data_IF_408881688215
#
_entry.id   IF_408881688215
#
_cell.length_a   1.000
_cell.length_b   1.000
_cell.length_c   1.000
_cell.angle_alpha   90.00
_cell.angle_beta   90.00
_cell.angle_gamma   90.00
#
_symmetry.space_group_name_H-M   'P 1'
#
loop_
_entity.id
_entity.type
_entity.pdbx_description
1 polymer ?
#
# COMPACT_ATOMS: atom_id res chain seq x y z
N UNK A 1 10.06 3.19 -17.84
CA UNK A 1 10.16 2.43 -17.15
C UNK A 1 11.13 2.65 -15.85
N UNK A 2 12.63 2.90 -15.50
CA UNK A 2 13.08 3.96 -14.55
C UNK A 2 12.68 5.05 -14.32
N UNK A 3 12.03 5.84 -15.05
CA UNK A 3 11.06 6.88 -15.41
C UNK A 3 10.09 6.61 -14.46
N UNK A 4 8.95 5.89 -15.06
CA UNK A 4 7.79 5.28 -14.57
C UNK A 4 7.65 4.61 -13.03
N UNK A 5 8.64 4.42 -12.23
CA UNK A 5 8.90 4.09 -10.81
C UNK A 5 9.32 5.03 -9.98
N UNK A 6 10.38 5.93 -10.33
CA UNK A 6 10.92 7.11 -9.93
C UNK A 6 9.49 8.21 -10.08
N UNK A 7 8.49 8.35 -10.95
CA UNK A 7 7.52 9.16 -10.80
C UNK A 7 6.04 8.66 -9.84
N UNK A 8 6.08 7.20 -10.20
CA UNK A 8 5.11 6.46 -9.22
C UNK A 8 5.79 7.04 -7.40
N UNK A 9 7.16 6.66 -6.90
CA UNK A 9 7.20 7.35 -5.96
C UNK A 9 7.32 8.84 -5.40
N UNK A 10 7.27 9.49 -6.40
CA UNK A 10 6.81 10.63 -6.18
C UNK A 10 5.82 10.76 -5.85
N UNK A 11 5.09 10.79 -6.85
CA UNK A 11 3.23 10.35 -6.53
C UNK A 11 2.69 10.16 -5.36
N UNK A 12 3.45 9.17 -4.97
CA UNK A 12 3.07 8.08 -3.32
C UNK A 12 3.82 8.98 -2.40
N UNK A 13 4.88 9.60 -2.36
CA UNK A 13 5.01 11.04 -1.78
C UNK A 13 4.12 12.59 -1.54
N UNK A 14 4.16 12.66 -2.50
CA UNK A 14 3.20 14.00 -2.90
C UNK A 14 1.58 13.61 -2.25
N UNK A 15 0.92 12.14 -2.49
CA UNK A 15 -0.81 11.75 -2.15
C UNK A 15 -0.01 11.93 -0.28
N UNK A 16 0.84 11.40 0.34
CA UNK A 16 1.16 11.24 1.82
C UNK A 16 1.03 12.44 2.22
N UNK A 17 1.99 13.42 1.50
CA UNK A 17 1.99 15.07 1.94
C UNK A 17 0.77 15.59 1.98
N UNK A 18 -0.03 15.03 1.46
CA UNK A 18 -1.79 16.17 0.52
C UNK A 18 -2.56 15.17 1.95
N UNK A 19 -2.63 14.11 2.23
CA UNK A 19 -3.36 13.54 2.64
C UNK A 19 -2.99 14.50 4.69
N UNK A 20 -1.97 14.18 5.03
CA UNK A 20 -1.20 15.37 6.31
C UNK A 20 -1.61 16.30 6.44
N UNK A 21 -1.45 17.27 5.24
CA UNK A 21 -1.96 18.43 5.03
C UNK A 21 -3.60 18.66 5.10
N UNK A 22 -4.49 17.64 4.80
CA UNK A 22 -5.88 18.08 4.88
C UNK A 22 -5.95 17.59 6.63
N UNK A 23 -5.91 16.72 7.16
CA UNK A 23 -6.21 15.84 8.55
C UNK A 23 -5.11 14.80 8.71
N UNK A 24 -3.99 15.68 9.97
CA UNK A 24 -2.87 15.06 9.83
C UNK A 24 -3.30 14.14 11.03
N UNK A 25 -4.48 14.14 11.97
CA UNK A 25 -4.74 13.29 12.95
C UNK A 25 -5.52 11.78 12.29
N UNK A 26 -6.55 12.03 11.17
CA UNK A 26 -6.64 11.06 10.23
C UNK A 26 -5.41 10.17 9.47
N UNK A 27 -4.46 11.08 8.80
CA UNK A 27 -3.33 10.87 8.68
C UNK A 27 -2.36 9.82 9.46
N UNK A 28 -2.28 10.34 10.79
CA UNK A 28 -1.61 9.26 11.61
C UNK A 28 -2.27 8.00 12.08
N UNK A 29 -3.66 8.19 11.68
CA UNK A 29 -4.33 6.97 11.96
C UNK A 29 -4.53 5.77 11.33
N UNK A 30 -4.00 6.59 9.92
CA UNK A 30 -3.83 5.58 8.57
C UNK A 30 -2.20 4.99 9.05
N UNK A 31 -1.56 5.72 9.44
CA UNK A 31 0.34 5.58 9.53
C UNK A 31 0.14 4.45 10.35
N UNK A 32 -0.35 4.42 11.82
CA UNK A 32 -0.21 3.46 12.79
C UNK A 32 -1.05 2.20 12.71
N UNK A 33 -1.82 2.22 11.49
CA UNK A 33 -3.23 0.97 10.79
C UNK A 33 -4.03 0.89 12.05
N UNK A 34 -4.33 1.91 12.89
CA UNK A 34 -5.15 2.24 14.21
C UNK A 34 -6.46 0.90 13.95
N UNK A 35 -6.16 0.06 14.95
CA UNK A 35 -6.99 -1.33 14.31
C UNK A 35 -7.85 -1.54 16.21
N UNK A 36 -8.66 -2.60 15.94
CA UNK A 36 -9.03 -3.03 17.32
C UNK A 36 -8.45 -2.98 18.89
N UNK A 37 -8.52 -4.48 19.32
CA UNK A 37 -7.50 -4.69 20.33
C UNK A 37 -6.51 -5.55 20.03
N UNK A 38 -5.42 -4.90 19.59
CA UNK A 38 -4.59 -5.87 19.17
C UNK A 38 -3.20 -6.51 20.33
N UNK A 39 -2.63 -7.60 20.74
CA UNK A 39 -1.48 -6.70 21.26
C UNK A 39 -0.27 -7.04 20.93
N UNK A 40 1.53 -6.41 21.04
CA UNK A 40 2.00 -6.58 20.75
C UNK A 40 2.27 -7.39 19.90
N UNK A 41 3.65 -6.96 18.69
CA UNK A 41 3.47 -7.69 17.76
C UNK A 41 3.06 -7.80 16.69
N UNK A 42 1.84 -7.73 16.66
CA UNK A 42 1.07 -7.86 15.51
C UNK A 42 0.63 -6.90 14.47
N UNK A 43 1.96 -6.60 13.70
CA UNK A 43 2.14 -5.88 12.87
C UNK A 43 2.23 -6.89 11.23
N UNK A 44 1.47 -7.05 10.40
CA UNK A 44 1.53 -7.68 9.22
C UNK A 44 2.32 -7.00 8.20
N UNK A 45 2.76 -5.41 8.03
CA UNK A 45 3.26 -4.50 7.82
C UNK A 45 4.64 -4.76 7.76
N UNK A 46 5.07 -4.72 9.23
CA UNK A 46 6.20 -5.29 9.78
C UNK A 46 6.68 -6.47 9.41
N UNK A 47 6.32 -7.32 9.52
CA UNK A 47 6.28 -8.61 8.90
C UNK A 47 6.71 -8.80 7.63
N UNK A 48 5.88 -8.17 6.70
CA UNK A 48 5.91 -7.92 4.99
C UNK A 48 7.61 -7.83 4.85
N UNK A 49 7.64 -6.23 5.31
CA UNK A 49 8.65 -5.44 5.24
C UNK A 49 9.89 -6.40 5.24
N UNK A 50 10.44 -6.99 6.53
CA UNK A 50 11.30 -7.71 6.94
C UNK A 50 11.53 -9.03 6.10
N UNK A 51 10.20 -9.64 5.77
CA UNK A 51 10.15 -11.20 4.44
C UNK A 51 10.90 -10.17 3.06
N UNK A 52 9.98 -8.92 2.86
CA UNK A 52 10.68 -8.27 1.40
C UNK A 52 12.07 -8.37 1.21
N UNK A 53 12.57 -7.48 2.57
CA UNK A 53 14.24 -7.15 2.28
C UNK A 53 14.96 -8.31 2.28
N UNK A 54 14.30 -9.52 3.20
CA UNK A 54 15.19 -11.50 3.17
C UNK A 54 15.31 -11.70 1.67
N UNK A 55 14.03 -11.78 0.92
CA UNK A 55 13.91 -12.17 -0.50
C UNK A 55 14.87 -11.02 -1.23
N UNK A 56 14.68 -10.17 -1.37
CA UNK A 56 15.47 -9.05 -1.86
C UNK A 56 17.28 -9.49 -1.66
N UNK A 57 17.39 -9.43 -0.58
CA UNK A 57 19.01 -10.15 -0.43
C UNK A 57 18.96 -11.10 -1.10
N UNK A 58 18.40 -12.04 -1.48
CA UNK A 58 18.35 -13.60 -1.75
C UNK A 58 18.25 -13.62 -3.59
N UNK A 59 17.26 -12.40 -4.04
CA UNK A 59 17.45 -12.15 -5.27
C UNK A 59 18.71 -11.80 -5.74
N UNK A 60 19.43 -10.99 -5.17
CA UNK A 60 20.43 -10.65 -5.67
C UNK A 60 21.96 -11.36 -4.96
N UNK A 61 21.71 -11.74 -4.86
CA UNK A 61 22.75 -13.72 -4.03
C UNK A 61 23.01 -14.41 -5.77
N UNK A 62 24.08 -14.69 -5.84
CA UNK A 62 24.76 -15.56 -6.77
C UNK A 62 23.85 -16.70 -7.09
N UNK A 63 22.31 -16.90 -7.26
CA UNK A 63 21.75 -18.33 -7.30
C UNK A 63 21.41 -18.59 -8.59
N UNK A 64 20.64 -19.28 -9.16
CA UNK A 64 20.31 -19.72 -10.63
C UNK A 64 19.46 -18.91 -11.10
N UNK A 65 19.01 -18.45 -11.94
CA UNK A 65 18.58 -17.61 -13.11
C UNK A 65 17.13 -18.33 -12.37
N UNK A 66 16.48 -19.46 -12.87
CA UNK A 66 15.48 -19.98 -12.59
C UNK A 66 14.71 -19.84 -11.40
N UNK A 67 15.55 -19.94 -10.05
CA UNK A 67 15.34 -19.47 -8.76
C UNK A 67 15.20 -17.98 -8.28
N UNK A 68 15.92 -16.90 -9.27
CA UNK A 68 16.30 -15.44 -8.94
C UNK A 68 14.50 -15.08 -9.04
N UNK A 69 14.17 -15.81 -10.74
CA UNK A 69 12.48 -15.27 -10.99
C UNK A 69 11.73 -15.57 -10.41
N UNK A 70 11.67 -17.26 -9.53
CA UNK A 70 10.91 -17.47 -8.93
C UNK A 70 10.80 -16.80 -7.59
N UNK A 71 12.11 -16.17 -6.50
CA UNK A 71 11.68 -15.28 -6.03
C UNK A 71 11.55 -14.41 -6.19
N UNK A 72 11.80 -13.10 -7.21
CA UNK A 72 11.06 -12.64 -7.67
C UNK A 72 9.51 -12.21 -7.58
N UNK A 73 8.73 -13.63 -8.40
CA UNK A 73 7.39 -13.79 -8.78
C UNK A 73 6.73 -13.42 -7.34
N UNK A 74 7.37 -14.57 -6.29
CA UNK A 74 7.14 -14.27 -5.02
C UNK A 74 7.01 -13.22 -4.29
N UNK A 75 8.12 -12.49 -4.04
CA UNK A 75 7.87 -11.34 -3.91
C UNK A 75 6.54 -10.37 -4.06
N UNK A 76 6.81 -10.21 -5.59
CA UNK A 76 5.70 -9.35 -6.26
C UNK A 76 4.38 -10.04 -5.85
N UNK A 77 4.21 -11.25 -5.61
CA UNK A 77 2.50 -11.81 -4.99
C UNK A 77 2.64 -11.75 -4.14
N UNK A 78 3.87 -12.01 -3.03
CA UNK A 78 3.38 -11.17 -1.69
C UNK A 78 3.14 -9.75 -1.19
N UNK A 79 3.56 -8.70 -2.00
CA UNK A 79 3.49 -7.90 -1.87
C UNK A 79 2.20 -7.41 -2.83
N UNK A 80 1.55 -7.34 -3.51
CA UNK A 80 0.68 -7.39 -4.30
C UNK A 80 -0.74 -8.02 -3.54
N UNK A 81 -0.38 -8.91 -3.09
CA UNK A 81 -1.60 -9.60 -1.99
C UNK A 81 -1.90 -8.99 -0.55
N UNK A 82 -0.84 -8.49 0.33
CA UNK A 82 -0.81 -7.70 1.52
C UNK A 82 -1.96 -6.22 1.09
N UNK A 83 -2.74 -6.64 2.44
CA UNK A 83 -3.96 -6.30 2.53
C UNK A 83 -3.52 -4.12 3.17
N UNK A 84 -2.50 -4.30 4.00
CA UNK A 84 -2.10 -2.48 4.35
C UNK A 84 -1.36 -2.03 2.99
N UNK A 85 -0.82 -2.51 2.00
CA UNK A 85 -0.92 -1.69 0.79
C UNK A 85 -1.99 -0.53 0.28
N UNK A 86 -3.15 -1.81 -0.14
CA UNK A 86 -4.49 -0.91 -0.35
C UNK A 86 -5.06 -0.08 0.50
N UNK A 87 -5.45 -0.85 1.66
CA UNK A 87 -5.71 0.10 2.63
C UNK A 87 -5.31 1.18 3.19
N UNK A 88 -3.44 1.54 2.88
CA UNK A 88 -2.98 2.51 3.53
C UNK A 88 -3.33 3.83 2.33
N UNK A 89 -3.09 3.52 0.58
CA UNK A 89 -3.79 4.22 -0.15
C UNK A 89 -4.48 4.70 -0.04
N UNK A 90 -5.59 3.87 -0.43
CA UNK A 90 -6.92 4.50 -0.12
C UNK A 90 -7.64 5.35 1.24
N UNK A 91 -7.04 5.08 2.23
CA UNK A 91 -6.99 5.84 3.19
C UNK A 91 -6.74 7.39 2.92
N UNK A 92 -5.54 7.39 2.45
CA UNK A 92 -4.95 8.44 2.30
C UNK A 92 -6.03 9.53 0.73
N UNK A 93 -6.04 8.69 -0.11
CA UNK A 93 -7.28 9.10 -1.07
C UNK A 93 -8.66 9.72 -0.44
N UNK A 94 -9.14 8.99 1.00
CA UNK A 94 -9.95 9.29 1.00
C UNK A 94 -10.05 10.45 2.33
N UNK A 95 -8.76 10.25 2.89
CA UNK A 95 -8.40 11.55 3.62
C UNK A 95 -8.09 13.00 2.95
N UNK A 96 -7.48 12.93 1.79
CA UNK A 96 -8.05 13.65 0.85
C UNK A 96 -9.28 14.35 0.36
N UNK A 97 -10.38 13.78 0.40
CA UNK A 97 -11.49 13.72 0.10
C UNK A 97 -12.21 14.62 1.02
N UNK A 98 -12.11 14.43 2.58
CA UNK A 98 -12.39 14.91 3.77
C UNK A 98 -12.92 14.05 4.72
N UNK A 99 -12.99 12.54 3.79
CA UNK A 99 -13.01 11.28 4.93
C UNK A 99 -12.48 11.14 6.28
N UNK A 100 -12.81 10.43 7.10
CA UNK A 100 -12.00 10.09 8.15
C UNK A 100 -11.42 8.66 8.14
N UNK A 101 -10.59 8.17 8.71
CA UNK A 101 -9.88 6.93 8.74
C UNK A 101 -11.02 5.84 8.68
N UNK A 102 -10.69 4.36 8.55
CA UNK A 102 -11.48 3.36 8.51
C UNK A 102 -10.37 2.18 8.38
N UNK A 103 -11.08 1.34 9.51
CA UNK A 103 -9.89 0.06 9.54
C UNK A 103 -9.94 -0.65 8.15
N UNK A 104 -10.98 -0.40 7.52
CA UNK A 104 -11.47 -1.56 6.03
C UNK A 104 -12.16 -0.07 4.79
N UNK A 105 -10.94 0.41 4.13
CA UNK A 105 -11.85 1.64 3.17
C UNK A 105 -12.50 0.73 2.06
N UNK A 106 -12.55 -0.32 1.90
CA UNK A 106 -13.22 -0.97 0.86
C UNK A 106 -14.24 -2.02 1.04
N UNK A 107 -15.09 -1.90 2.17
CA UNK A 107 -16.10 -2.03 3.01
C UNK A 107 -17.28 -1.92 2.58
N UNK A 108 -18.36 -2.49 1.50
CA UNK A 108 -19.91 -2.02 1.02
C UNK A 108 -20.14 -0.86 1.43
N UNK A 109 -20.35 -0.80 2.81
CA UNK A 109 -21.44 -0.09 3.75
C UNK A 109 -20.60 1.65 3.52
N UNK A 110 -19.52 1.28 3.24
CA UNK A 110 -18.97 2.99 3.15
C UNK A 110 -19.31 3.50 1.81
N UNK A 111 -19.72 3.00 0.88
CA UNK A 111 -20.06 2.99 -0.35
C UNK A 111 -21.21 3.01 -1.19
N UNK A 112 -21.75 3.81 -2.25
CA UNK A 112 -22.86 3.64 -3.14
C UNK A 112 -23.07 1.94 -3.73
N UNK A 113 -21.85 1.41 -3.91
CA UNK A 113 -21.91 -0.12 -4.09
C UNK A 113 -22.20 -1.17 -3.13
N UNK A 114 -22.98 -2.02 -4.18
CA UNK A 114 -23.77 -3.16 -3.29
C UNK A 114 -22.66 -3.94 -2.88
N UNK A 115 -21.23 -4.44 -3.72
CA UNK A 115 -19.97 -5.31 -3.22
C UNK A 115 -18.84 -4.93 -3.23
N UNK A 116 -18.67 -4.91 -1.89
CA UNK A 116 -17.30 -4.63 -1.50
C UNK A 116 -16.08 -5.59 -2.24
N UNK A 117 -14.90 -4.40 -2.18
CA UNK A 117 -13.81 -4.82 -2.80
C UNK A 117 -12.78 -5.95 -2.18
N UNK A 118 -13.01 -6.91 -2.21
CA UNK A 118 -12.45 -8.16 -1.96
C UNK A 118 -11.30 -8.66 -2.30
N UNK A 119 -10.71 -8.59 -3.50
CA UNK A 119 -9.76 -9.12 -4.41
C UNK A 119 -8.79 -7.81 -4.89
N UNK A 120 -7.15 -8.06 -4.63
CA UNK A 120 -6.59 -6.89 -5.18
C UNK A 120 -7.00 -5.91 -5.96
N UNK A 121 -7.66 -6.77 -7.56
CA UNK A 121 -7.85 -6.46 -8.43
C UNK A 121 -9.23 -5.53 -7.89
N UNK A 122 -9.62 -6.09 -7.70
CA UNK A 122 -11.23 -4.82 -6.44
C UNK A 122 -11.10 -3.75 -6.41
N UNK A 123 -10.00 -4.11 -5.16
CA UNK A 123 -9.16 -2.51 -4.75
C UNK A 123 -9.13 -1.74 -5.74
N UNK A 124 -8.33 -2.29 -6.25
CA UNK A 124 -7.33 -1.38 -7.57
C UNK A 124 -8.81 -0.42 -8.13
N UNK A 125 -9.11 -1.56 -8.72
CA UNK A 125 -10.48 -0.67 -9.53
C UNK A 125 -11.09 0.80 -8.65
N UNK A 126 -11.55 0.25 -7.27
CA UNK A 126 -11.58 1.90 -6.19
C UNK A 126 -10.86 2.41 -6.02
N UNK A 127 -9.41 2.12 -6.18
CA UNK A 127 -8.77 3.56 -5.93
C UNK A 127 -8.70 3.92 -7.10
N UNK A 128 -8.34 3.70 -8.14
CA UNK A 128 -8.21 4.55 -9.11
C UNK A 128 -9.49 5.38 -9.37
N UNK A 129 -10.64 4.66 -9.11
CA UNK A 129 -12.21 5.91 -8.68
C UNK A 129 -11.90 6.93 -7.66
N UNK A 130 -11.17 6.74 -6.89
CA UNK A 130 -10.88 7.86 -5.65
C UNK A 130 -9.65 8.43 -6.31
N UNK A 131 -8.45 8.25 -6.83
CA UNK A 131 -7.42 8.71 -7.72
C UNK A 131 -8.13 9.55 -8.41
N UNK A 132 -8.98 9.33 -9.45
CA UNK A 132 -9.34 10.10 -10.03
C UNK A 132 -10.03 11.48 -9.76
N UNK A 133 -11.20 11.60 -8.51
CA UNK A 133 -11.78 12.09 -7.91
C UNK A 133 -10.67 13.18 -7.21
N UNK A 134 -9.73 12.98 -6.81
CA UNK A 134 -9.01 13.86 -6.02
C UNK A 134 -7.68 14.37 -7.31
N UNK A 135 -7.17 14.21 -8.25
CA UNK A 135 -6.59 14.66 -9.59
C UNK A 135 -5.34 14.04 -9.34
N UNK A 136 -5.37 12.30 -8.68
CA UNK A 136 -3.95 11.48 -8.67
C UNK A 136 -4.11 10.68 -10.00
N UNK A 137 -4.86 10.62 -10.83
CA UNK A 137 -5.56 9.53 -11.63
C UNK A 137 -4.01 8.41 -12.18
N UNK A 138 -2.89 9.24 -12.32
CA UNK A 138 -1.88 8.43 -12.34
C UNK A 138 -1.63 7.30 -11.47
N UNK A 139 -1.61 7.41 -10.14
CA UNK A 139 -1.56 6.47 -9.36
C UNK A 139 -2.59 5.23 -9.20
N UNK A 140 -3.84 5.71 -9.84
CA UNK A 140 -4.87 4.51 -10.38
C UNK A 140 -4.20 3.29 -11.66
N UNK A 141 -3.68 4.32 -12.47
CA UNK A 141 -2.90 3.79 -13.42
C UNK A 141 -1.52 2.72 -13.09
N UNK A 142 -0.51 3.08 -12.43
CA UNK A 142 0.23 2.25 -11.44
C UNK A 142 0.16 1.04 -11.05
N UNK A 143 -1.39 1.53 -10.55
CA UNK A 143 -1.66 0.40 -9.92
C UNK A 143 -1.98 -0.84 -10.88
N UNK A 144 -3.16 -0.43 -11.71
CA UNK A 144 -3.20 -1.19 -12.83
C UNK A 144 -2.44 -2.19 -13.36
N UNK A 145 -1.21 -1.33 -14.38
CA UNK A 145 -0.24 -1.59 -14.85
C UNK A 145 0.41 -2.55 -13.72
N UNK A 146 0.75 -2.39 -12.42
CA UNK A 146 1.52 -3.38 -11.65
C UNK A 146 0.98 -4.76 -11.52
N UNK A 147 -0.08 -5.03 -11.33
CA UNK A 147 -1.25 -6.27 -11.16
C UNK A 147 -1.32 -7.01 -12.66
N UNK A 148 -0.69 -8.15 -13.19
CA UNK A 148 -0.87 -8.92 -13.78
C UNK A 148 -1.97 -10.25 -12.89
N UNK A 149 -2.80 -9.50 -12.69
CA UNK A 149 -3.71 -10.84 -11.69
C UNK A 149 -3.40 -12.26 -12.60
N UNK A 150 -3.79 -12.92 -14.12
CA UNK A 150 -3.31 -13.71 -14.47
C UNK A 150 -1.72 -14.71 -13.94
N UNK A 151 -0.87 -13.54 -14.15
CA UNK A 151 0.35 -14.21 -13.95
C UNK A 151 0.44 -14.65 -12.07
N UNK A 152 -0.27 -14.10 -11.32
CA UNK A 152 -0.36 -14.02 -9.66
C UNK A 152 -0.88 -15.38 -9.64
N UNK A 153 -2.37 -15.32 -10.12
CA UNK A 153 -2.90 -16.94 -10.27
C UNK A 153 -2.23 -17.68 -10.31
N UNK A 154 -1.65 -18.13 -11.19
CA UNK A 154 -0.89 -19.13 -12.04
C UNK A 154 0.17 -19.54 -11.31
N UNK A 155 1.18 -18.27 -10.73
CA UNK A 155 2.35 -18.49 -9.92
C UNK A 155 1.83 -19.20 -8.16
N UNK A 156 0.24 -18.73 -7.84
CA UNK A 156 -0.09 -18.98 -6.55
C UNK A 156 -0.77 -20.62 -6.81
N UNK A 157 -1.39 -20.61 -7.39
CA UNK A 157 -1.46 -22.27 -7.86
C UNK A 157 -0.59 -23.21 -8.35
N UNK A 158 0.57 -23.01 -8.97
CA UNK A 158 1.48 -23.60 -9.18
C UNK A 158 1.00 -24.08 -10.22
N UNK A 159 0.31 -22.99 -11.48
CA UNK A 159 0.06 -23.26 -12.52
C UNK A 159 0.82 -23.05 -14.04
N UNK A 160 2.08 -23.02 -13.78
CA UNK A 160 3.18 -22.28 -14.99
C UNK A 160 4.29 -22.98 -15.03
N UNK A 161 4.50 -22.56 -16.59
CA UNK A 161 6.42 -23.14 -16.76
C UNK A 161 7.09 -22.20 -17.02
N UNK A 162 8.00 -21.86 -16.63
CA UNK A 162 9.16 -21.08 -16.98
C UNK A 162 9.97 -21.31 -18.27
N UNK A 163 10.39 -20.95 -19.01
CA UNK A 163 11.49 -20.57 -20.23
C UNK A 163 12.78 -19.32 -19.62
N UNK A 164 13.26 -19.80 -20.98
CA UNK A 164 14.17 -19.08 -20.46
C UNK A 164 14.20 -17.43 -21.20
N UNK A 165 12.58 -16.86 -21.56
CA UNK A 165 12.37 -16.04 -22.21
C UNK A 165 10.99 -15.68 -21.60
N UNK A 166 10.30 -17.02 -21.63
CA UNK A 166 8.64 -16.46 -21.21
C UNK A 166 8.03 -17.13 -19.93
N UNK A 167 7.46 -16.61 -19.50
CA UNK A 167 6.38 -17.28 -18.55
C UNK A 167 5.17 -17.68 -19.01
N UNK A 168 5.01 -19.16 -18.85
CA UNK A 168 4.12 -19.94 -19.93
C UNK A 168 2.99 -19.79 -18.72
N UNK A 169 1.56 -19.97 -18.71
CA UNK A 169 0.32 -20.36 -17.86
C UNK A 169 -0.41 -21.45 -18.61
N UNK A 170 -0.20 -22.86 -17.95
CA UNK A 170 -0.78 -24.11 -18.55
C UNK A 170 -2.44 -24.05 -18.47
N UNK A 171 -2.95 -23.54 -17.68
CA UNK A 171 -4.75 -24.07 -17.59
C UNK A 171 -5.26 -22.36 -17.35
N UNK A 172 -4.84 -21.55 -16.71
CA UNK A 172 -5.14 -20.52 -16.54
C UNK A 172 -5.93 -19.37 -17.72
N UNK A 173 -6.30 -18.26 -16.98
CA UNK A 173 -6.72 -17.53 -18.01
C UNK A 173 -5.84 -16.79 -19.24
N UNK A 174 -5.28 -16.49 -19.94
CA UNK A 174 -4.88 -16.20 -21.38
C UNK A 174 -4.65 -14.25 -20.63
N UNK A 175 -3.37 -13.90 -20.31
CA UNK A 175 -2.96 -12.55 -20.24
C UNK A 175 -3.50 -11.70 -21.69
N UNK A 176 -4.04 -10.19 -21.55
CA UNK A 176 -4.12 -9.81 -22.42
C UNK A 176 -2.80 -8.64 -23.00
N UNK A 177 -2.85 -8.46 -24.49
CA UNK A 177 -1.71 -7.79 -24.43
C UNK A 177 -1.25 -7.07 -26.06
N UNK A 178 -1.82 -5.99 -25.35
CA UNK A 178 -2.51 -5.06 -26.71
C UNK A 178 -3.70 -5.37 -26.90
N UNK A 179 -4.08 -6.41 -28.38
CA UNK A 179 -5.61 -6.85 -28.83
C UNK A 179 -5.83 -8.75 -28.71
N UNK A 180 -4.13 -9.04 -28.22
CA UNK A 180 -3.88 -10.52 -28.19
C UNK A 180 -4.31 -10.93 -26.96
N UNK A 181 -4.87 -12.10 -26.89
CA UNK A 181 -4.83 -12.59 -25.68
C UNK A 181 -3.88 -14.39 -25.75
N UNK A 182 -2.94 -14.48 -24.70
CA UNK A 182 -1.81 -15.36 -24.67
C UNK A 182 -1.42 -15.87 -23.82
N UNK A 183 -1.27 -17.04 -23.47
CA UNK A 183 -0.84 -17.72 -22.37
C UNK A 183 0.96 -17.67 -22.19
N UNK A 184 1.50 -17.72 -23.60
CA UNK A 184 3.08 -16.95 -23.05
C UNK A 184 3.53 -16.14 -23.17
N UNK A 185 4.05 -15.13 -21.70
CA UNK A 185 4.14 -14.08 -21.74
C UNK A 185 5.60 -13.66 -21.81
N UNK A 186 5.99 -12.70 -22.80
CA UNK A 186 7.76 -12.76 -22.97
C UNK A 186 8.19 -11.71 -21.72
N UNK A 187 9.22 -12.34 -20.88
CA UNK A 187 9.86 -11.50 -19.83
C UNK A 187 10.26 -10.08 -20.09
N UNK A 188 10.24 -9.74 -21.25
CA UNK A 188 10.66 -8.28 -22.13
C UNK A 188 9.17 -7.23 -21.34
N UNK A 189 7.55 -8.06 -21.32
CA UNK A 189 6.54 -7.65 -21.20
C UNK A 189 6.43 -7.27 -19.74
N UNK A 190 6.91 -8.69 -18.92
CA UNK A 190 6.27 -8.52 -17.43
C UNK A 190 6.94 -8.40 -16.81
N UNK A 191 8.43 -8.67 -16.95
CA UNK A 191 9.37 -8.18 -16.09
C UNK A 191 9.18 -6.13 -15.56
N UNK A 192 9.11 -5.51 -16.52
CA UNK A 192 8.57 -4.08 -15.96
C UNK A 192 7.31 -4.22 -15.51
N UNK A 193 6.36 -4.67 -15.15
CA UNK A 193 5.36 -4.99 -14.48
C UNK A 193 5.72 -5.08 -12.76
N UNK A 194 6.30 -6.67 -13.09
CA UNK A 194 6.84 -7.11 -11.95
C UNK A 194 7.73 -6.51 -11.26
N UNK A 195 8.51 -5.50 -11.78
CA UNK A 195 9.31 -4.36 -10.78
C UNK A 195 8.45 -3.31 -10.87
N UNK A 196 7.53 -2.61 -11.40
CA UNK A 196 6.79 -1.24 -11.16
C UNK A 196 6.02 -2.08 -9.72
N UNK A 197 5.25 -3.88 -9.56
CA UNK A 197 4.16 -4.00 -8.41
C UNK A 197 5.06 -4.40 -7.17
N UNK A 198 6.73 -4.73 -7.47
CA UNK A 198 7.25 -4.71 -6.24
C UNK A 198 7.58 -3.59 -5.97
N UNK A 199 8.15 -2.59 -6.34
CA UNK A 199 8.53 -0.79 -6.27
C UNK A 199 7.53 -0.11 -5.24
N UNK A 200 6.26 -0.55 -6.15
CA UNK A 200 5.16 0.13 -5.93
C UNK A 200 4.87 -0.35 -4.25
N UNK A 201 4.78 -1.24 -3.98
CA UNK A 201 4.81 -2.03 -2.94
C UNK A 201 5.92 -1.53 -1.55
N UNK A 202 6.96 -1.76 -2.14
CA UNK A 202 8.05 -1.44 -1.28
C UNK A 202 8.46 0.56 -0.94
N UNK A 203 8.10 1.12 -1.97
CA UNK A 203 7.62 2.58 -1.87
C UNK A 203 6.41 3.03 -0.64
N UNK A 204 5.38 2.38 -0.81
CA UNK A 204 4.22 2.05 0.46
C UNK A 204 4.65 2.39 1.74
N UNK A 205 5.59 0.51 2.06
CA UNK A 205 5.79 0.67 2.87
C UNK A 205 6.70 1.77 3.47
N UNK A 206 7.96 1.41 2.91
CA UNK A 206 8.94 2.84 3.17
C UNK A 206 8.42 4.13 3.80
N UNK A 207 7.96 4.73 2.42
CA UNK A 207 7.44 5.96 2.64
C UNK A 207 6.32 6.10 4.43
N UNK A 208 5.58 5.30 4.27
CA UNK A 208 4.85 5.09 5.64
C UNK A 208 5.89 5.10 6.86
N UNK A 209 6.84 4.19 6.95
CA UNK A 209 7.46 3.81 8.36
C UNK A 209 8.64 5.11 8.28
N UNK A 210 8.76 5.85 6.65
CA UNK A 210 9.75 6.89 7.21
C UNK A 210 8.85 8.25 7.70
N UNK A 211 7.15 8.40 7.62
CA UNK A 211 6.57 9.16 8.30
C UNK A 211 5.93 8.77 9.75
N UNK A 212 6.03 7.65 9.86
CA UNK A 212 5.78 7.39 11.35
C UNK A 212 7.61 7.97 12.28
N UNK A 213 8.56 7.68 11.77
CA UNK A 213 9.81 8.07 12.35
C UNK A 213 10.37 9.59 12.15
N UNK A 214 9.21 10.03 11.18
CA UNK A 214 9.50 11.75 10.88
C UNK A 214 8.79 12.53 12.37
N UNK A 215 8.12 12.12 13.04
CA UNK A 215 7.25 12.61 14.30
C UNK A 215 8.57 12.18 15.46
N UNK A 216 9.17 13.29 16.03
CA UNK A 216 10.38 13.83 17.15
C UNK A 216 9.90 13.99 18.43
N UNK A 217 8.95 14.36 18.81
CA UNK A 217 8.21 14.43 19.99
C UNK A 217 6.63 14.81 19.76
N UNK A 218 5.95 14.49 21.04
CA UNK A 218 4.86 14.74 21.68
C UNK A 218 3.68 15.89 20.19
N UNK A 219 3.05 16.20 19.86
CA UNK A 219 1.99 16.88 18.76
C UNK A 219 0.71 17.55 19.44
N UNK A 220 0.10 18.30 19.56
CA UNK A 220 -1.11 18.70 19.30
C UNK A 220 -1.78 18.62 18.08
N UNK A 221 -2.87 17.97 17.85
CA UNK A 221 -3.47 18.29 16.77
C UNK A 221 -4.94 18.21 16.92
N UNK A 222 -5.75 18.99 15.77
CA UNK A 222 -6.77 18.86 16.01
C UNK A 222 -7.38 17.69 14.96
N UNK A 223 -8.86 16.83 15.75
CA UNK A 223 -9.12 15.29 15.34
C UNK A 223 -10.56 15.51 15.91
N UNK A 224 -11.01 14.81 15.10
CA UNK A 224 -12.69 14.74 14.42
C UNK A 224 -13.51 13.77 15.47
N UNK A 225 -13.20 13.54 16.83
CA UNK A 225 -13.66 12.81 17.76
C UNK A 225 -14.71 13.56 18.89
N UNK A 226 -15.23 14.37 18.76
CA UNK A 226 -16.18 15.09 20.00
C UNK A 226 -17.37 13.96 19.43
N UNK A 227 -18.53 14.45 20.22
CA UNK A 227 -19.65 13.69 20.15
C UNK A 227 -20.73 14.06 19.09
N UNK A 228 -20.07 15.42 18.93
CA UNK A 228 -21.25 15.83 18.13
C UNK A 228 -19.96 15.82 16.55
N UNK A 229 -19.48 15.37 16.48
CA UNK A 229 -18.48 15.08 15.23
C UNK A 229 -17.46 16.69 14.85
N UNK A 230 -17.47 17.41 16.14
CA UNK A 230 -16.53 18.78 15.87
C UNK A 230 -14.77 17.75 16.29
N UNK A 231 -14.14 19.38 16.43
CA UNK A 231 -13.00 18.74 16.43
C UNK A 231 -12.55 19.01 18.05
N UNK A 232 -11.70 18.09 18.60
CA UNK A 232 -10.93 18.35 19.75
C UNK A 232 -9.68 18.06 19.16
N UNK A 233 -8.89 18.94 20.59
CA UNK A 233 -7.18 18.53 20.61
C UNK A 233 -7.03 17.03 20.95
N UNK A 234 -6.06 16.51 19.94
CA UNK A 234 -5.48 14.98 20.58
C UNK A 234 -4.14 15.05 20.28
N UNK A 235 -3.33 14.41 21.44
CA UNK A 235 -2.24 14.51 21.37
C UNK A 235 -1.51 13.38 21.06
N UNK A 236 -0.54 13.36 19.85
CA UNK A 236 0.13 12.28 19.26
C UNK A 236 1.51 12.04 19.92
N UNK A 237 1.11 10.63 20.32
CA UNK A 237 2.41 10.34 21.83
C UNK A 237 3.26 9.94 20.41
N UNK A 238 4.78 10.01 21.06
CA UNK A 238 6.08 9.83 20.32
C UNK A 238 6.73 9.09 20.82
N UNK A 239 7.48 8.13 20.61
CA UNK A 239 8.80 7.02 21.71
C UNK A 239 9.91 7.58 20.73
N UNK A 240 11.26 8.00 21.70
CA UNK A 240 12.91 8.62 21.31
C UNK A 240 13.02 7.56 19.99
N UNK A 241 13.36 7.35 19.15
CA UNK A 241 14.48 6.33 18.66
C UNK A 241 13.13 5.70 17.42
N UNK A 242 11.80 5.31 18.02
CA UNK A 242 11.09 4.70 17.20
C UNK A 242 9.95 5.48 16.53
N UNK A 243 9.50 6.76 17.02
CA UNK A 243 8.82 7.70 16.10
C UNK A 243 7.06 7.69 16.61
N UNK A 244 5.92 7.86 15.49
CA UNK A 244 5.33 8.01 16.03
C UNK A 244 4.23 6.91 16.44
N UNK A 245 3.94 6.36 18.32
CA UNK A 245 3.43 5.42 18.76
C UNK A 245 1.56 5.35 18.83
N UNK A 246 1.49 6.55 18.66
CA UNK A 246 -0.08 6.47 19.19
C UNK A 246 -0.71 7.67 19.43
N UNK A 247 -1.97 8.19 20.02
CA UNK A 247 -2.59 9.11 20.27
C UNK A 247 -3.31 8.88 21.77
N UNK A 248 -3.69 10.17 22.56
CA UNK A 248 -4.75 10.08 23.79
C UNK A 248 -5.46 11.15 23.72
N UNK A 249 -6.33 11.41 24.21
CA UNK A 249 -7.50 12.50 24.83
C UNK A 249 -7.86 11.79 26.36
N UNK A 250 -8.10 12.62 26.77
CA UNK A 250 -7.18 14.44 27.12
C UNK A 250 -5.63 14.33 26.90
N UNK A 251 -5.62 15.59 25.88
CA UNK A 251 -4.41 15.48 25.82
C UNK A 251 -3.19 16.16 27.33
N UNK A 252 -2.59 15.31 27.50
CA UNK A 252 -1.51 16.48 28.76
C UNK A 252 -1.54 17.65 28.96
N UNK A 253 -1.87 18.48 30.32
CA UNK A 253 -1.98 19.43 30.62
C UNK A 253 -0.62 20.35 29.94
N UNK A 254 0.90 19.84 30.79
CA UNK A 254 1.95 20.20 30.21
C UNK A 254 2.01 20.82 28.27
N UNK A 255 1.21 19.76 27.58
CA UNK A 255 1.42 20.25 26.25
C UNK A 255 0.95 21.07 25.71
N UNK A 256 -0.77 21.26 26.39
CA UNK A 256 -1.46 21.74 26.26
C UNK A 256 -1.08 23.56 26.91
N UNK A 257 -0.19 23.87 27.72
CA UNK A 257 0.41 24.53 27.98
C UNK A 257 1.04 25.33 27.00
N UNK A 258 2.02 24.77 26.47
CA UNK A 258 3.13 25.35 25.67
C UNK A 258 2.70 25.33 24.31
N UNK A 259 1.67 24.70 23.91
CA UNK A 259 0.87 24.68 22.01
C UNK A 259 0.78 25.92 22.05
#
# INVERSE_FOLDING_TARGET
MTTDIEKCEELIRILFEKAKKRDEFEFCCTLLRVRGLESPGWDPLSESSQLAQQILSLIQAPVESSLRLRLTLFLYCHLTEMNDLYNIVGNMLRIIQGHRYTMNPFIASLHKSKIEARSPFSKIKRISEWANEVGFKEIGEFFTLSLVKQVRNAFFHSDYILTNDSFNIKHGEPVKIGDIYQQVILYSWLMPRLELGINMGLFTINITLDNIRSYKKDKLVKGRLAADGGYIDIQLTVEKGYGLTGFKTPPDEELIKKA
#
